data_IF_504608873247
#
_entry.id   IF_504608873247
#
_cell.length_a   1.000
_cell.length_b   1.000
_cell.length_c   1.000
_cell.angle_alpha   90.00
_cell.angle_beta   90.00
_cell.angle_gamma   90.00
#
_symmetry.space_group_name_H-M   'P 1'
#
loop_
_entity.id
_entity.type
_entity.pdbx_description
1 polymer ?
#
# COMPACT_ATOMS: atom_id res chain seq x y z
N UNK A 1 -10.62 4.90 12.23
CA UNK A 1 -10.81 3.84 10.94
C UNK A 1 -12.21 4.14 10.01
N UNK A 2 -12.03 4.92 9.40
CA UNK A 2 -13.42 5.60 8.19
C UNK A 2 -13.70 4.50 7.57
N UNK A 3 -13.54 2.73 7.62
CA UNK A 3 -14.18 2.17 6.95
C UNK A 3 -14.09 0.57 8.16
N UNK A 4 -14.20 1.03 9.03
CA UNK A 4 -13.99 -0.48 10.78
C UNK A 4 -14.26 -1.27 10.25
N UNK A 5 -15.19 -2.14 8.98
CA UNK A 5 -15.47 -3.43 8.93
C UNK A 5 -15.99 -3.49 10.28
N UNK A 6 -15.45 -5.28 10.25
CA UNK A 6 -15.55 -5.64 11.73
C UNK A 6 -14.79 -5.23 12.93
N UNK A 7 -14.11 -4.32 12.46
CA UNK A 7 -13.06 -3.86 13.39
C UNK A 7 -12.06 -4.25 13.75
N UNK A 8 -11.27 -5.40 12.81
CA UNK A 8 -10.12 -6.26 12.88
C UNK A 8 -8.98 -5.38 12.74
N UNK A 9 -9.13 -4.13 12.09
CA UNK A 9 -7.67 -3.50 11.32
C UNK A 9 -7.79 -2.66 13.07
N UNK A 10 -8.60 -2.23 13.29
CA UNK A 10 -8.34 -1.63 15.04
C UNK A 10 -8.27 -2.20 15.97
N UNK A 11 -8.67 -3.23 16.11
CA UNK A 11 -8.37 -4.31 17.37
C UNK A 11 -6.54 -4.94 17.37
N UNK A 12 -6.42 -5.35 16.29
CA UNK A 12 -5.11 -5.52 15.65
C UNK A 12 -3.95 -4.51 16.06
N UNK A 13 -4.51 -2.83 15.73
CA UNK A 13 -3.92 -1.76 16.21
C UNK A 13 -3.88 -1.81 17.73
N UNK A 14 -4.79 -1.71 18.41
CA UNK A 14 -5.03 -1.56 19.74
C UNK A 14 -4.24 -2.91 20.29
N UNK A 15 -4.04 -3.73 20.07
CA UNK A 15 -3.38 -4.85 20.63
C UNK A 15 -1.26 -4.41 20.81
N UNK A 16 -1.29 -3.68 19.44
CA UNK A 16 -0.05 -3.04 19.58
C UNK A 16 0.14 -1.84 20.81
N UNK A 17 -1.19 -0.94 21.37
CA UNK A 17 -1.17 0.06 21.69
C UNK A 17 -2.24 -0.53 22.89
N UNK A 18 -1.91 -0.62 24.21
CA UNK A 18 -3.19 -0.93 25.27
C UNK A 18 -4.07 0.01 25.71
N UNK A 19 -3.25 1.48 26.02
CA UNK A 19 -4.23 2.83 26.31
C UNK A 19 -4.68 3.69 25.00
N UNK A 20 -4.57 2.82 23.97
CA UNK A 20 -5.34 3.61 22.50
C UNK A 20 -6.94 3.37 22.50
N UNK A 21 -7.39 4.71 22.67
CA UNK A 21 -8.56 4.60 21.90
C UNK A 21 -8.97 4.57 20.45
N UNK A 22 -9.41 3.27 20.77
CA UNK A 22 -9.80 2.72 18.99
C UNK A 22 -11.16 3.59 18.62
N UNK A 23 -10.98 4.56 17.58
CA UNK A 23 -12.42 5.18 16.97
C UNK A 23 -12.55 4.86 15.78
N UNK A 24 -13.56 4.56 15.38
CA UNK A 24 -14.30 4.22 13.59
C UNK A 24 -15.32 5.00 13.48
N UNK A 25 -15.58 3.86 12.25
CA UNK A 25 -16.83 4.56 11.16
C UNK A 25 -17.40 2.98 10.16
N UNK A 26 -18.08 3.05 10.22
CA UNK A 26 -19.08 1.56 9.48
C UNK A 26 -19.94 2.06 8.70
N UNK A 27 -19.84 1.76 7.39
CA UNK A 27 -21.30 1.71 6.41
C UNK A 27 -22.29 1.06 7.20
N UNK A 28 -21.79 -0.71 7.35
CA UNK A 28 -22.88 -1.37 7.22
C UNK A 28 -23.45 -1.12 9.13
N UNK A 29 -24.74 -1.02 8.96
CA UNK A 29 -24.82 -1.04 10.97
C UNK A 29 -24.72 -2.47 11.59
N UNK A 30 -25.25 -3.65 10.76
CA UNK A 30 -24.80 -4.79 11.57
C UNK A 30 -23.30 -5.09 11.85
N UNK A 31 -22.61 -4.61 10.73
CA UNK A 31 -20.66 -4.48 11.32
C UNK A 31 -20.36 -3.73 11.75
N UNK A 32 -21.29 -2.19 11.87
CA UNK A 32 -20.76 -1.46 13.35
C UNK A 32 -21.00 -1.63 14.43
N UNK A 33 -22.12 -2.32 15.21
CA UNK A 33 -22.87 -3.24 15.89
C UNK A 33 -21.52 -4.09 16.18
N UNK A 34 -21.23 -5.14 15.33
CA UNK A 34 -19.69 -6.59 15.65
C UNK A 34 -19.16 -5.59 16.32
N UNK A 35 -18.49 -4.98 15.84
CA UNK A 35 -16.86 -4.42 15.47
C UNK A 35 -17.05 -3.30 17.05
N UNK A 36 -18.08 -2.64 17.20
CA UNK A 36 -18.54 -2.19 18.21
C UNK A 36 -18.38 -3.42 19.61
N UNK A 37 -19.09 -4.16 19.73
CA UNK A 37 -18.78 -5.37 20.53
C UNK A 37 -17.67 -6.11 20.54
N UNK A 38 -16.47 -6.71 19.87
CA UNK A 38 -15.68 -6.88 19.34
C UNK A 38 -14.59 -6.16 20.07
N UNK A 39 -14.77 -4.55 19.92
CA UNK A 39 -13.94 -3.94 20.89
C UNK A 39 -13.97 -3.85 22.54
N UNK A 40 -15.24 -3.63 22.43
CA UNK A 40 -15.79 -3.93 24.63
C UNK A 40 -15.17 -5.50 24.59
N UNK A 41 -15.55 -6.43 23.95
CA UNK A 41 -14.68 -7.57 24.49
C UNK A 41 -13.51 -8.03 24.42
N UNK A 42 -12.47 -7.07 23.49
CA UNK A 42 -10.72 -6.97 23.76
C UNK A 42 -10.60 -5.69 24.92
N UNK A 43 -11.53 -5.12 25.56
CA UNK A 43 -11.47 -3.60 26.90
C UNK A 43 -10.94 -2.49 26.09
N UNK A 44 -11.89 -2.25 25.21
CA UNK A 44 -11.86 -0.82 24.43
C UNK A 44 -12.86 -0.56 24.36
N UNK A 45 -13.01 0.84 24.91
CA UNK A 45 -14.46 1.63 24.34
C UNK A 45 -15.04 1.50 22.93
N UNK A 46 -16.25 1.33 22.70
CA UNK A 46 -17.02 1.17 21.71
C UNK A 46 -16.88 2.53 20.57
N UNK A 47 -16.77 2.93 20.09
CA UNK A 47 -16.49 4.85 18.95
C UNK A 47 -16.97 4.57 17.66
N UNK A 48 -17.92 2.92 16.95
CA UNK A 48 -18.40 2.87 15.72
C UNK A 48 -19.55 3.64 15.26
N UNK A 49 -19.80 4.22 15.18
CA UNK A 49 -21.40 4.81 14.36
C UNK A 49 -21.68 4.22 13.23
N UNK A 50 -22.29 3.75 13.18
CA UNK A 50 -23.04 3.74 11.58
C UNK A 50 -23.24 4.87 11.08
N UNK A 51 -22.63 4.82 9.57
CA UNK A 51 -23.01 5.62 7.94
C UNK A 51 -21.76 5.80 7.49
N UNK A 52 -21.96 5.73 6.17
CA UNK A 52 -20.83 6.32 4.85
C UNK A 52 -19.82 7.51 5.40
N UNK A 53 -19.01 7.11 6.06
CA UNK A 53 -18.34 8.27 6.21
C UNK A 53 -17.09 9.24 5.44
N UNK A 54 -18.10 9.01 4.47
CA UNK A 54 -17.86 9.98 2.80
C UNK A 54 -18.75 10.66 2.90
N UNK A 55 -20.12 10.62 2.84
CA UNK A 55 -21.12 11.56 3.12
C UNK A 55 -21.45 12.35 4.46
N UNK A 56 -21.30 11.37 5.89
CA UNK A 56 -21.69 11.40 6.96
C UNK A 56 -20.53 11.50 8.20
N UNK A 57 -20.56 12.33 8.43
CA UNK A 57 -19.08 12.93 9.36
C UNK A 57 -19.69 11.82 11.11
N UNK A 58 -19.17 11.46 11.51
CA UNK A 58 -19.75 10.35 12.34
C UNK A 58 -18.80 10.71 13.47
N UNK A 59 -18.15 11.67 13.22
CA UNK A 59 -17.00 12.47 14.31
C UNK A 59 -16.33 13.64 14.07
N UNK A 60 -17.37 14.68 14.22
CA UNK A 60 -17.40 16.02 13.78
C UNK A 60 -15.85 16.23 14.99
N UNK A 61 -15.13 16.97 14.14
CA UNK A 61 -13.59 17.93 14.97
C UNK A 61 -12.51 16.57 15.49
N UNK A 62 -12.89 15.29 15.49
CA UNK A 62 -12.09 14.26 16.18
C UNK A 62 -10.80 14.56 15.01
N UNK A 63 -9.78 15.08 15.73
CA UNK A 63 -8.35 14.52 14.93
C UNK A 63 -7.38 13.53 15.89
N UNK A 64 -6.83 12.28 15.54
CA UNK A 64 -6.23 11.39 15.58
C UNK A 64 -5.08 11.10 15.68
N UNK A 65 -4.16 10.51 16.52
CA UNK A 65 -2.35 10.18 15.94
C UNK A 65 -2.17 9.76 15.16
N UNK A 66 -3.11 8.44 14.86
CA UNK A 66 -2.85 7.38 13.91
C UNK A 66 -4.12 6.70 13.16
N UNK A 67 -4.32 7.41 11.94
CA UNK A 67 -5.30 6.74 10.89
C UNK A 67 -4.79 5.95 10.00
N UNK A 68 -5.74 4.79 10.15
CA UNK A 68 -5.68 3.28 9.42
C UNK A 68 -7.01 3.45 9.14
N UNK A 69 -6.96 2.47 7.30
CA UNK A 69 -7.79 2.05 6.57
C UNK A 69 -7.44 1.34 5.60
N UNK A 70 -8.93 -0.15 5.63
CA UNK A 70 -8.76 -1.13 4.45
C UNK A 70 -9.93 -0.58 3.73
N UNK A 71 -9.81 0.41 2.62
CA UNK A 71 -11.28 0.79 2.79
C UNK A 71 -11.64 -0.21 1.04
N UNK A 72 -12.69 -0.20 0.87
CA UNK A 72 -13.18 -0.80 -0.33
C UNK A 72 -12.27 -0.42 -1.88
N UNK A 73 -11.22 -1.23 -2.28
CA UNK A 73 -10.89 -0.73 -3.65
C UNK A 73 -11.57 -0.56 -4.70
N UNK A 74 -10.96 -0.10 -5.62
CA UNK A 74 -11.73 0.31 -7.25
C UNK A 74 -12.83 1.02 -6.67
N UNK A 75 -13.46 2.06 -5.56
CA UNK A 75 -14.27 2.23 -5.31
C UNK A 75 -14.64 3.51 -6.62
N UNK A 76 -15.67 3.91 -7.26
CA UNK A 76 -16.11 4.88 -7.79
C UNK A 76 -16.98 5.85 -7.08
N UNK A 77 -16.71 7.21 -6.92
CA UNK A 77 -17.17 8.06 -6.32
C UNK A 77 -18.68 8.66 -7.36
N UNK A 78 -19.69 8.97 -6.44
CA UNK A 78 -21.01 9.72 -7.38
C UNK A 78 -20.44 11.00 -7.63
N UNK A 79 -20.53 11.73 -8.96
CA UNK A 79 -20.42 13.09 -9.23
C UNK A 79 -20.69 14.22 -8.49
N UNK A 80 -19.85 15.24 -8.09
CA UNK A 80 -20.60 16.01 -7.45
C UNK A 80 -20.80 16.33 -5.99
N UNK A 81 -19.58 15.66 -5.51
CA UNK A 81 -19.75 15.24 -4.22
C UNK A 81 -19.17 16.57 -3.24
N UNK A 82 -19.65 17.79 -4.17
CA UNK A 82 -19.70 18.78 -3.47
C UNK A 82 -18.98 19.99 -2.70
N UNK A 83 -18.05 20.46 -2.68
CA UNK A 83 -16.95 21.44 -2.04
C UNK A 83 -16.67 20.80 -0.53
N UNK A 84 -16.89 19.55 -0.04
CA UNK A 84 -16.41 19.06 0.75
C UNK A 84 -15.20 19.45 2.05
N UNK A 85 -15.17 19.95 2.98
CA UNK A 85 -14.25 20.73 3.49
C UNK A 85 -13.03 20.04 3.90
N UNK A 86 -13.26 18.85 3.90
CA UNK A 86 -12.24 17.85 4.11
C UNK A 86 -11.33 17.54 2.31
N UNK A 87 -11.72 18.03 1.56
CA UNK A 87 -11.00 17.79 0.79
C UNK A 87 -10.11 18.60 0.49
N UNK A 88 -9.08 18.32 1.13
CA UNK A 88 -7.90 19.77 1.62
C UNK A 88 -6.90 19.68 0.21
N UNK A 89 -6.77 18.81 -0.59
CA UNK A 89 -5.78 18.64 -2.13
C UNK A 89 -6.53 18.53 -3.10
N UNK A 90 -8.06 19.36 -3.12
CA UNK A 90 -9.18 18.91 -4.11
C UNK A 90 -9.78 18.26 -4.35
N UNK A 91 -10.57 18.29 -5.29
CA UNK A 91 -11.65 17.07 -5.99
C UNK A 91 -11.22 15.97 -6.02
N UNK A 92 -11.63 14.86 -5.09
CA UNK A 92 -11.37 13.42 -5.32
C UNK A 92 -11.46 12.99 -6.92
N UNK A 93 -12.16 13.72 -7.65
CA UNK A 93 -12.63 13.65 -9.28
C UNK A 93 -12.95 12.22 -9.49
N UNK A 94 -13.67 11.63 -8.63
CA UNK A 94 -14.82 10.23 -8.71
C UNK A 94 -13.73 8.93 -8.23
N UNK A 95 -12.77 9.53 -7.50
CA UNK A 95 -11.42 8.07 -7.11
C UNK A 95 -11.44 7.97 -5.63
N UNK A 96 -12.41 6.67 -5.19
CA UNK A 96 -12.19 6.45 -3.93
C UNK A 96 -11.15 6.81 -3.33
N UNK A 97 -9.92 6.10 -3.92
CA UNK A 97 -8.58 6.10 -3.07
C UNK A 97 -8.07 7.92 -2.62
N UNK A 98 -8.29 8.94 -3.66
CA UNK A 98 -8.76 10.17 -3.32
C UNK A 98 -9.08 10.63 -2.71
N UNK A 99 -10.11 9.83 -2.54
CA UNK A 99 -11.00 10.87 -1.11
C UNK A 99 -10.86 9.75 0.01
N UNK A 100 -10.55 8.38 0.67
CA UNK A 100 -9.55 8.17 1.02
C UNK A 100 -8.87 8.63 2.47
N UNK A 101 -7.63 8.91 1.28
CA UNK A 101 -6.60 9.62 1.39
C UNK A 101 -7.16 11.04 1.98
N UNK A 102 -7.69 11.86 1.38
CA UNK A 102 -8.31 13.24 2.35
C UNK A 102 -8.84 12.82 3.43
N UNK A 103 -9.74 11.92 3.35
CA UNK A 103 -10.25 12.31 4.82
C UNK A 103 -10.01 11.83 6.01
N UNK A 104 -8.38 10.99 5.93
CA UNK A 104 -7.47 10.21 6.84
C UNK A 104 -6.40 11.25 7.17
N UNK A 105 -6.29 12.41 5.77
CA UNK A 105 -5.28 13.38 6.75
C UNK A 105 -6.43 14.84 7.22
N UNK A 106 -7.35 14.98 6.51
CA UNK A 106 -8.23 15.53 7.64
C UNK A 106 -8.17 15.19 9.07
N UNK A 107 -8.55 13.53 9.39
CA UNK A 107 -8.93 13.68 10.83
C UNK A 107 -7.23 13.14 11.65
N UNK A 108 -6.51 13.60 10.94
CA UNK A 108 -5.06 13.65 11.26
C UNK A 108 -4.92 14.83 12.57
N UNK A 109 -4.14 14.59 13.56
CA UNK A 109 -3.57 16.05 14.01
C UNK A 109 -2.48 16.70 13.41
N UNK A 110 -1.73 17.20 13.49
CA UNK A 110 -1.16 17.75 12.68
C UNK A 110 0.49 17.37 13.38
N UNK A 111 0.78 16.50 14.13
CA UNK A 111 1.75 15.80 14.17
C UNK A 111 1.22 13.66 13.74
N UNK A 112 -0.14 13.98 13.37
CA UNK A 112 -0.11 12.58 12.93
C UNK A 112 -0.22 11.72 11.91
N UNK A 113 -0.09 10.63 11.40
CA UNK A 113 0.37 9.58 10.27
C UNK A 113 -1.05 8.93 10.14
N UNK A 114 -0.93 8.92 9.00
CA UNK A 114 -2.21 7.50 8.70
C UNK A 114 -1.20 6.61 7.41
N UNK A 115 -1.72 5.00 7.54
CA UNK A 115 -1.30 4.34 6.66
C UNK A 115 -2.43 3.82 5.81
N UNK A 116 -2.67 3.48 4.82
CA UNK A 116 -4.43 2.69 3.69
C UNK A 116 -3.76 2.27 2.90
N UNK A 117 -4.72 0.87 2.63
CA UNK A 117 -4.19 0.35 1.36
C UNK A 117 -5.21 0.98 0.09
N UNK A 118 -4.86 1.05 -1.44
CA UNK A 118 -5.33 1.33 -2.40
C UNK A 118 -4.60 0.82 -3.51
N UNK A 119 -6.00 0.54 -4.40
CA UNK A 119 -5.46 -0.72 -5.72
C UNK A 119 -3.92 0.33 -6.52
N UNK A 120 -3.20 -1.00 -7.40
CA UNK A 120 -2.24 -0.27 -7.58
C UNK A 120 -2.04 0.61 -8.70
N UNK A 121 -3.03 0.59 -9.19
CA UNK A 121 -3.90 1.83 -10.32
C UNK A 121 -3.57 2.91 -9.95
N UNK A 122 -4.07 3.31 -8.93
CA UNK A 122 -4.22 4.81 -8.30
C UNK A 122 -2.39 5.74 -8.15
N UNK A 123 -1.50 4.88 -8.37
CA UNK A 123 -0.28 5.62 -8.60
C UNK A 123 -0.23 5.99 -10.22
N UNK A 124 -0.73 5.44 -10.81
CA UNK A 124 -0.47 6.23 -12.23
C UNK A 124 -2.00 6.61 -12.90
N UNK A 125 -2.86 5.99 -12.15
CA UNK A 125 -4.26 6.94 -13.31
C UNK A 125 -3.96 8.35 -13.33
N UNK A 126 -4.55 8.60 -14.45
CA UNK A 126 -5.01 10.12 -14.90
C UNK A 126 -5.40 11.02 -14.16
N UNK A 127 -6.86 10.86 -13.58
CA UNK A 127 -7.83 11.17 -12.66
C UNK A 127 -7.20 11.40 -11.47
N UNK A 128 -5.81 10.75 -10.95
CA UNK A 128 -5.63 11.07 -9.36
C UNK A 128 -4.05 11.88 -9.41
N UNK A 129 -3.79 12.27 -10.62
CA UNK A 129 -2.48 13.26 -10.77
C UNK A 129 -2.74 14.17 -10.00
N UNK A 130 -3.62 14.68 -9.88
CA UNK A 130 -3.17 16.13 -9.53
C UNK A 130 -3.51 15.95 -7.94
N UNK A 131 -3.80 14.88 -7.35
CA UNK A 131 -4.18 14.59 -6.11
C UNK A 131 -2.64 13.64 -5.37
N UNK A 132 -2.34 12.94 -6.16
CA UNK A 132 -0.96 12.86 -5.56
C UNK A 132 0.61 13.82 -6.18
N UNK A 133 0.23 14.87 -6.93
CA UNK A 133 0.89 16.11 -7.28
C UNK A 133 0.78 16.78 -5.74
N UNK A 134 -0.30 16.79 -5.17
CA UNK A 134 -0.54 17.84 -4.11
C UNK A 134 -0.45 17.12 -2.70
N UNK A 135 -0.33 15.86 -2.78
CA UNK A 135 0.30 15.08 -1.73
C UNK A 135 1.89 15.06 -1.57
N UNK A 136 2.90 15.24 -2.49
CA UNK A 136 4.06 15.04 -2.77
C UNK A 136 4.55 16.44 -2.38
N UNK A 137 3.76 17.70 -3.15
CA UNK A 137 4.26 19.26 -3.16
C UNK A 137 3.65 19.62 -1.75
N UNK A 138 2.50 19.31 -0.96
CA UNK A 138 2.61 19.78 0.38
C UNK A 138 2.85 19.21 0.99
N UNK A 139 4.72 18.37 0.95
CA UNK A 139 5.08 17.44 1.92
C UNK A 139 4.09 16.10 2.96
N UNK A 140 2.91 15.91 1.72
CA UNK A 140 2.48 14.79 3.14
C UNK A 140 2.96 13.59 2.83
N UNK A 141 2.88 13.18 1.76
CA UNK A 141 3.40 11.76 0.83
C UNK A 141 4.91 11.31 1.90
N UNK A 142 4.36 10.52 2.64
CA UNK A 142 5.98 9.80 3.32
C UNK A 142 6.18 9.16 2.68
N UNK A 143 5.30 7.21 2.33
CA UNK A 143 5.54 6.29 1.58
C UNK A 143 4.91 5.77 0.87
N UNK A 144 4.88 5.10 -0.73
CA UNK A 144 4.40 4.17 -1.40
C UNK A 144 5.03 2.95 -1.32
N UNK A 145 4.35 2.13 -0.99
CA UNK A 145 4.92 0.59 -1.34
C UNK A 145 3.85 -0.68 -1.87
N UNK A 146 4.47 -1.24 -2.63
CA UNK A 146 3.88 -1.84 -3.65
C UNK A 146 3.78 -3.50 -2.29
N UNK A 147 2.65 -4.24 -2.86
CA UNK A 147 1.75 -5.43 -1.85
C UNK A 147 1.47 -6.36 -2.49
N UNK A 148 2.55 -7.40 -3.02
CA UNK A 148 1.89 -8.56 -3.66
C UNK A 148 0.42 -9.07 -3.00
N UNK A 149 -0.65 -9.58 -3.96
CA UNK A 149 -1.84 -10.27 -4.01
C UNK A 149 -1.42 -11.69 -2.59
N UNK A 150 -2.48 -12.37 -1.56
CA UNK A 150 -1.71 -13.22 -1.03
C UNK A 150 -0.75 -13.14 0.23
N UNK A 151 -0.47 -11.60 0.52
CA UNK A 151 0.71 -11.27 1.45
C UNK A 151 0.21 -11.73 2.86
N UNK A 152 -1.62 -11.08 3.10
CA UNK A 152 -2.20 -11.37 4.28
C UNK A 152 -3.76 -11.57 3.65
N UNK A 153 -4.18 -12.47 5.00
CA UNK A 153 -5.61 -13.22 5.05
C UNK A 153 -6.34 -12.21 3.91
N UNK A 154 -6.86 -12.10 2.80
CA UNK A 154 -7.95 -11.16 3.03
C UNK A 154 -7.17 -10.39 1.65
N UNK A 155 -6.13 -9.96 1.47
CA UNK A 155 -5.92 -9.00 0.22
C UNK A 155 -5.74 -10.22 -1.10
N UNK A 156 -6.83 -10.18 -2.12
CA UNK A 156 -7.23 -10.41 -2.99
C UNK A 156 -6.37 -10.15 -4.27
N UNK A 157 -5.91 -8.66 -4.16
CA UNK A 157 -5.51 -8.23 -5.14
C UNK A 157 -4.41 -7.49 -5.05
N UNK A 158 -3.02 -7.28 -5.94
CA UNK A 158 -2.08 -6.56 -5.55
C UNK A 158 -2.81 -5.15 -5.45
N UNK A 159 -1.66 -4.62 -4.52
CA UNK A 159 -2.29 -3.12 -3.72
C UNK A 159 -0.86 -2.72 -3.69
N UNK A 160 -1.20 -0.99 -3.17
CA UNK A 160 -0.30 -0.18 -2.63
C UNK A 160 -0.65 -0.14 -1.20
N UNK A 161 0.38 0.00 -0.16
CA UNK A 161 0.25 0.53 1.09
C UNK A 161 0.83 2.23 0.77
N UNK A 162 -0.10 3.17 1.36
CA UNK A 162 0.25 4.79 1.09
C UNK A 162 0.38 4.63 2.50
N UNK A 163 1.44 5.75 2.47
CA UNK A 163 1.81 6.18 4.14
C UNK A 163 1.61 8.12 4.05
N UNK A 164 0.73 8.66 5.12
CA UNK A 164 0.93 10.01 4.81
C UNK A 164 0.84 10.37 6.44
N UNK A 165 1.62 11.86 6.06
CA UNK A 165 2.09 11.96 7.76
C UNK A 165 1.96 13.83 7.62
N UNK A 166 1.42 14.47 8.20
CA UNK A 166 1.26 15.54 8.83
C UNK A 166 2.39 16.37 9.53
N UNK A 167 3.46 15.82 10.04
CA UNK A 167 4.42 16.53 10.54
C UNK A 167 5.91 15.84 10.13
N UNK A 168 6.18 15.49 8.30
CA UNK A 168 7.51 14.78 8.20
C UNK A 168 8.17 15.57 8.49
N UNK A 169 10.12 15.34 8.92
CA UNK A 169 10.78 15.45 9.32
C UNK A 169 11.77 15.15 7.85
N UNK A 170 11.79 15.22 7.30
CA UNK A 170 11.87 14.58 5.56
C UNK A 170 12.53 15.69 4.95
N UNK A 171 13.43 16.32 4.49
CA UNK A 171 12.86 17.43 3.69
C UNK A 171 11.66 17.07 2.12
N UNK A 172 11.49 18.43 2.21
CA UNK A 172 10.13 18.75 1.71
C UNK A 172 10.16 17.75 -0.11
N UNK A 173 9.43 16.83 -0.08
CA UNK A 173 8.75 16.00 -1.61
C UNK A 173 10.22 15.01 -1.40
N UNK A 174 10.82 14.43 -0.73
CA UNK A 174 11.24 13.17 -0.47
C UNK A 174 10.34 11.92 -0.20
N UNK A 175 10.27 11.15 -1.40
CA UNK A 175 9.00 10.00 -1.17
C UNK A 175 10.19 8.73 -0.61
N UNK A 176 9.70 7.65 -0.19
CA UNK A 176 10.42 5.95 0.42
C UNK A 176 9.49 5.10 -0.17
N UNK A 177 9.86 4.85 -1.53
CA UNK A 177 9.11 3.49 -2.45
C UNK A 177 10.18 2.05 -1.73
N UNK A 178 8.98 1.42 -1.44
CA UNK A 178 9.26 -0.02 -1.80
C UNK A 178 8.55 -0.90 -2.48
N UNK A 179 9.32 -1.48 -3.57
CA UNK A 179 8.04 -2.93 -4.42
C UNK A 179 8.84 -4.02 -3.63
N UNK A 180 7.68 -4.82 -3.29
CA UNK A 180 7.65 -6.01 -2.32
C UNK A 180 7.52 -6.94 -3.57
N UNK A 181 6.82 -6.75 -4.97
CA UNK A 181 7.72 -7.84 -5.86
C UNK A 181 8.75 -8.18 -6.44
N UNK A 182 10.02 -7.46 -6.03
CA UNK A 182 11.03 -7.66 -6.02
C UNK A 182 11.73 -8.62 -4.77
N UNK A 183 10.85 -8.52 -3.71
CA UNK A 183 10.66 -9.61 -2.63
C UNK A 183 10.91 -11.29 -3.51
N UNK A 184 11.65 -11.67 -3.48
CA UNK A 184 12.26 -12.94 -3.79
C UNK A 184 11.96 -14.09 -2.38
N UNK A 185 11.27 -15.14 -2.81
CA UNK A 185 11.50 -15.99 -1.86
C UNK A 185 12.45 -16.54 -0.97
N UNK A 186 12.15 -16.96 0.37
CA UNK A 186 11.46 -17.01 1.39
C UNK A 186 10.77 -15.63 1.67
N UNK A 187 11.24 -14.54 0.62
CA UNK A 187 11.16 -13.19 1.92
C UNK A 187 9.85 -12.85 1.40
N UNK A 188 8.63 -13.22 0.19
CA UNK A 188 7.68 -13.05 0.08
C UNK A 188 6.81 -12.96 1.26
N UNK A 189 7.52 -14.08 2.49
CA UNK A 189 6.34 -14.36 3.26
C UNK A 189 6.87 -13.10 4.53
N UNK A 190 7.75 -12.45 4.13
CA UNK A 190 8.44 -11.55 5.36
C UNK A 190 8.27 -10.09 4.76
N UNK A 191 7.35 -9.68 3.72
CA UNK A 191 7.46 -8.61 3.24
C UNK A 191 7.22 -7.42 4.32
N UNK A 192 6.18 -7.80 5.24
CA UNK A 192 6.01 -6.48 6.07
C UNK A 192 7.23 -6.69 7.36
N UNK A 193 8.52 -7.62 7.35
CA UNK A 193 9.59 -7.43 8.05
C UNK A 193 11.00 -6.42 6.94
N UNK A 194 10.75 -6.79 5.84
CA UNK A 194 11.28 -5.48 4.87
C UNK A 194 10.93 -4.42 4.99
N UNK A 195 9.50 -4.12 5.09
CA UNK A 195 8.74 -2.98 5.31
C UNK A 195 8.91 -1.88 6.33
N UNK A 196 9.00 -2.82 7.31
CA UNK A 196 9.88 -2.55 9.36
C UNK A 196 10.91 -1.63 8.82
N UNK A 197 11.85 -2.93 8.49
CA UNK A 197 13.14 -2.63 8.39
C UNK A 197 13.16 -1.19 7.49
N UNK A 198 13.16 -1.13 6.26
CA UNK A 198 13.37 -0.66 5.19
C UNK A 198 12.60 1.08 5.46
N UNK A 199 11.35 0.96 5.91
CA UNK A 199 10.54 2.15 6.05
C UNK A 199 11.14 2.74 7.66
N UNK A 200 11.58 1.88 8.55
CA UNK A 200 11.33 2.22 10.02
C UNK A 200 12.95 2.92 9.83
N UNK A 201 14.28 2.21 9.05
CA UNK A 201 15.06 2.70 8.84
C UNK A 201 15.38 4.04 8.20
N UNK A 202 15.16 4.36 7.17
CA UNK A 202 14.75 5.57 6.75
C UNK A 202 14.26 6.77 7.43
N UNK A 203 13.26 6.68 7.88
CA UNK A 203 12.36 7.52 8.75
C UNK A 203 13.28 7.85 10.04
N UNK A 204 14.31 7.26 10.38
CA UNK A 204 15.25 7.44 11.55
C UNK A 204 16.43 8.17 11.15
N UNK A 205 16.78 8.08 9.55
CA UNK A 205 17.55 8.53 8.75
C UNK A 205 19.02 7.48 8.90
N UNK A 206 19.00 6.26 9.64
CA UNK A 206 19.33 5.57 9.48
C UNK A 206 19.98 4.96 7.83
N UNK A 207 21.30 5.19 7.63
CA UNK A 207 21.23 4.87 6.19
C UNK A 207 22.16 3.57 6.29
N UNK A 208 22.21 2.86 7.14
CA UNK A 208 23.40 1.05 7.59
C UNK A 208 22.37 0.38 6.53
N UNK A 209 21.53 0.65 6.24
CA UNK A 209 20.65 -0.71 5.12
C UNK A 209 20.59 -0.07 3.55
N UNK A 210 20.86 -0.49 2.91
CA UNK A 210 20.49 -0.07 1.46
C UNK A 210 19.47 -1.98 1.22
N UNK A 211 17.93 -1.24 1.04
CA UNK A 211 17.16 -2.58 0.59
C UNK A 211 17.26 -2.41 -0.62
N UNK A 212 17.68 -3.45 -1.42
CA UNK A 212 17.33 -3.75 -3.30
C UNK A 212 15.97 -3.46 -3.76
N UNK A 213 15.42 -3.82 -2.68
CA UNK A 213 13.94 -3.56 -2.83
C UNK A 213 13.21 -2.01 -2.58
N UNK A 214 13.85 -1.12 -2.23
CA UNK A 214 13.47 0.04 -1.79
C UNK A 214 14.12 1.20 -2.30
N UNK A 215 13.64 2.36 -2.43
CA UNK A 215 14.81 3.84 -3.03
C UNK A 215 13.44 4.83 -1.95
N UNK A 216 14.69 6.11 -2.68
CA UNK A 216 13.92 7.22 -1.68
C UNK A 216 13.88 8.54 -3.47
N UNK A 217 13.06 8.46 -3.67
CA UNK A 217 12.75 9.14 -4.91
C UNK A 217 12.49 11.25 -4.14
N UNK A 218 13.39 12.21 -4.74
CA UNK A 218 13.01 13.44 -4.68
C UNK A 218 11.69 14.04 -5.45
N UNK A 219 11.15 14.76 -5.21
CA UNK A 219 10.37 16.02 -5.97
C UNK A 219 10.68 16.18 -7.26
N UNK A 220 11.77 16.35 -7.63
CA UNK A 220 11.93 16.67 -9.06
C UNK A 220 11.76 15.46 -9.96
N UNK A 221 12.42 14.51 -9.43
CA UNK A 221 12.21 13.16 -10.14
C UNK A 221 10.98 12.14 -9.88
N UNK A 222 10.03 12.85 -8.88
CA UNK A 222 8.57 12.46 -9.09
C UNK A 222 7.90 13.33 -10.24
N UNK A 223 8.25 14.65 -10.35
CA UNK A 223 7.70 15.21 -11.06
C UNK A 223 7.95 15.26 -12.95
N UNK A 224 9.59 14.95 -12.95
CA UNK A 224 9.60 14.63 -14.21
C UNK A 224 9.06 12.98 -14.93
N UNK A 225 8.77 12.33 -13.58
CA UNK A 225 7.57 11.23 -14.12
C UNK A 225 6.24 11.06 -14.18
N UNK A 226 5.84 12.79 -14.00
CA UNK A 226 4.47 13.07 -14.22
C UNK A 226 4.06 12.81 -13.05
N UNK A 227 4.36 12.16 -11.60
CA UNK A 227 3.82 12.30 -10.43
C UNK A 227 3.23 10.58 -10.77
N UNK A 228 3.69 10.05 -11.53
CA UNK A 228 3.47 8.40 -11.16
C UNK A 228 4.05 7.98 -10.02
N UNK A 229 3.64 7.23 -9.08
CA UNK A 229 4.00 6.27 -7.61
C UNK A 229 4.13 5.21 -7.96
N UNK A 230 3.99 4.79 -9.07
CA UNK A 230 4.46 3.31 -8.98
C UNK A 230 5.82 2.92 -8.17
N UNK A 231 6.02 2.18 -7.48
CA UNK A 231 6.96 1.59 -6.82
C UNK A 231 8.06 1.29 -7.85
N UNK A 232 7.72 0.46 -8.94
CA UNK A 232 8.87 -0.29 -9.87
C UNK A 232 9.68 0.85 -10.50
N UNK A 233 8.74 2.01 -10.69
CA UNK A 233 9.76 2.94 -11.65
C UNK A 233 10.59 3.34 -10.56
N UNK A 234 10.49 3.70 -9.38
CA UNK A 234 11.53 4.30 -8.44
C UNK A 234 12.14 3.65 -7.71
N UNK A 235 11.74 2.48 -7.61
CA UNK A 235 13.07 1.22 -6.96
C UNK A 235 14.10 0.88 -8.46
N UNK A 236 15.08 1.08 -8.39
CA UNK A 236 16.13 0.30 -9.08
C UNK A 236 16.01 -1.22 -9.56
N UNK A 237 15.62 -1.68 -10.10
CA UNK A 237 15.47 -2.90 -10.74
C UNK A 237 17.10 -3.83 -11.51
N UNK A 238 17.62 -3.97 -10.72
CA UNK A 238 19.23 -5.01 -11.22
C UNK A 238 18.47 -5.62 -12.06
N UNK A 239 18.37 -5.42 -13.43
CA UNK A 239 17.84 -6.34 -14.60
C UNK A 239 19.43 -7.02 -14.61
N UNK A 240 19.11 -8.29 -14.70
CA UNK A 240 19.35 -9.66 -14.97
C UNK A 240 18.42 -9.75 -16.33
N UNK A 241 19.34 -8.75 -17.56
CA UNK A 241 18.09 -8.73 -18.70
C UNK A 241 18.42 -10.59 -19.28
N UNK A 242 17.55 -11.76 -19.21
CA UNK A 242 17.13 -12.01 -19.89
C UNK A 242 16.13 -11.77 -21.13
N UNK A 243 17.06 -11.30 -22.37
CA UNK A 243 16.56 -10.54 -23.38
C UNK A 243 15.29 -11.42 -23.67
N UNK A 244 14.44 -10.42 -23.93
CA UNK A 244 12.89 -10.76 -24.35
C UNK A 244 12.94 -12.14 -25.26
N UNK A 245 13.66 -11.62 -26.31
CA UNK A 245 13.91 -12.27 -27.20
C UNK A 245 14.37 -13.35 -26.97
N UNK A 246 15.36 -14.07 -25.71
CA UNK A 246 15.69 -15.30 -25.02
C UNK A 246 14.60 -16.20 -24.98
N UNK A 247 13.58 -15.39 -24.14
CA UNK A 247 12.49 -16.13 -23.48
C UNK A 247 11.56 -16.12 -24.21
N UNK A 248 11.22 -15.64 -25.56
CA UNK A 248 10.39 -15.78 -26.91
C UNK A 248 11.08 -16.76 -27.63
N UNK A 249 12.53 -16.86 -27.74
CA UNK A 249 13.42 -18.08 -28.37
C UNK A 249 13.15 -19.30 -27.66
N UNK A 250 13.49 -19.51 -26.62
CA UNK A 250 12.76 -20.85 -25.51
C UNK A 250 11.43 -21.08 -25.50
N UNK A 251 10.32 -20.36 -25.33
CA UNK A 251 8.81 -20.62 -25.84
C UNK A 251 8.47 -21.07 -27.02
N UNK A 252 9.29 -20.89 -28.03
CA UNK A 252 9.08 -20.91 -29.34
C UNK A 252 9.71 -22.12 -29.33
N UNK A 253 10.90 -22.84 -29.31
CA UNK A 253 11.92 -23.77 -29.00
C UNK A 253 10.65 -24.88 -28.59
N UNK A 254 10.00 -24.70 -27.13
CA UNK A 254 9.33 -25.55 -26.50
C UNK A 254 7.65 -26.12 -27.31
N UNK A 255 7.10 -24.70 -27.69
CA UNK A 255 6.30 -24.70 -28.52
C UNK A 255 6.17 -25.57 -30.02
N UNK A 256 7.58 -25.38 -30.53
CA UNK A 256 8.05 -26.43 -31.69
C UNK A 256 8.15 -27.80 -31.56
N UNK A 257 8.74 -27.77 -29.93
CA UNK A 257 8.52 -29.29 -29.79
C UNK A 257 7.39 -30.68 -29.26
N UNK A 258 6.13 -29.36 -29.09
CA UNK A 258 4.82 -30.38 -28.62
C UNK A 258 3.95 -30.90 -29.82
N UNK A 259 5.23 -32.43 -29.84
CA UNK A 259 4.25 -33.59 -29.93
C UNK A 259 4.07 -34.03 -28.87
N UNK A 260 4.59 -33.20 -27.60
CA UNK A 260 4.62 -34.16 -26.10
C UNK A 260 2.69 -33.64 -25.43
N UNK A 261 2.84 -34.05 -24.76
CA UNK A 261 0.94 -34.30 -23.85
C UNK A 261 1.49 -33.24 -23.11
N UNK A 262 -0.07 -32.74 -22.68
CA UNK A 262 0.01 -31.23 -21.85
C UNK A 262 0.53 -31.45 -20.47
N UNK A 263 0.40 -33.22 -19.73
CA UNK A 263 0.68 -32.59 -18.81
C UNK A 263 2.23 -32.89 -18.61
N UNK A 264 2.96 -33.54 -19.58
CA UNK A 264 4.43 -33.12 -19.46
C UNK A 264 4.78 -32.26 -19.43
N UNK A 265 4.34 -30.79 -20.04
CA UNK A 265 5.09 -29.26 -20.16
C UNK A 265 4.16 -28.74 -18.72
N UNK A 266 3.37 -28.77 -18.59
CA UNK A 266 3.06 -28.39 -16.86
C UNK A 266 3.98 -29.18 -16.11
N UNK A 267 4.81 -30.13 -16.01
CA UNK A 267 5.78 -30.38 -14.86
C UNK A 267 6.73 -29.78 -15.52
N UNK A 268 7.22 -29.70 -16.81
CA UNK A 268 8.45 -28.98 -17.31
C UNK A 268 8.59 -27.79 -16.65
N UNK A 269 7.55 -26.85 -16.60
CA UNK A 269 7.82 -25.64 -16.19
C UNK A 269 7.80 -25.43 -14.69
N UNK A 270 6.76 -26.53 -13.80
CA UNK A 270 7.32 -26.86 -12.40
C UNK A 270 8.56 -26.73 -11.88
N UNK A 271 9.40 -27.48 -13.07
CA UNK A 271 10.94 -28.09 -12.46
C UNK A 271 11.57 -26.95 -12.87
N UNK A 272 11.53 -26.15 -13.80
CA UNK A 272 12.16 -24.87 -14.31
C UNK A 272 12.12 -23.54 -13.02
N UNK A 273 11.29 -23.78 -12.48
CA UNK A 273 10.83 -22.56 -11.08
C UNK A 273 11.87 -23.19 -9.89
N UNK A 274 11.96 -24.52 -9.90
CA UNK A 274 13.03 -24.71 -8.82
C UNK A 274 14.43 -24.80 -8.82
N UNK A 275 14.58 -25.31 -10.13
CA UNK A 275 16.00 -24.80 -10.60
C UNK A 275 16.58 -23.68 -11.12
N UNK A 276 15.70 -22.30 -11.19
CA UNK A 276 16.43 -20.99 -11.36
C UNK A 276 16.67 -20.41 -10.57
N UNK A 277 16.21 -21.18 -9.31
CA UNK A 277 16.07 -20.37 -7.90
C UNK A 277 17.18 -21.15 -7.51
N UNK A 278 17.69 -21.85 -7.55
CA UNK A 278 18.66 -22.75 -6.62
C UNK A 278 20.48 -22.70 -7.44
N UNK A 279 19.90 -21.80 -8.54
CA UNK A 279 21.53 -21.48 -9.65
C UNK A 279 22.11 -20.38 -9.13
N UNK A 280 21.19 -19.04 -8.52
CA UNK A 280 21.84 -17.99 -8.22
C UNK A 280 22.06 -17.82 -6.72
N UNK A 281 21.88 -19.12 -5.83
CA UNK A 281 22.41 -18.74 -4.49
C UNK A 281 23.62 -19.50 -4.31
N UNK A 282 24.49 -20.02 -5.16
CA UNK A 282 26.11 -20.57 -5.23
C UNK A 282 27.21 -19.23 -5.55
N UNK A 283 26.43 -18.36 -6.40
CA UNK A 283 27.57 -17.05 -6.58
C UNK A 283 27.89 -16.18 -6.05
N UNK A 284 26.90 -15.42 -5.53
CA UNK A 284 27.34 -14.96 -4.30
C UNK A 284 26.94 -14.84 -2.97
N UNK A 285 28.61 -15.38 -2.58
CA UNK A 285 28.73 -15.70 -1.30
C UNK A 285 28.22 -14.68 -0.38
N UNK A 286 27.39 -15.08 0.70
CA UNK A 286 26.41 -14.90 1.89
C UNK A 286 26.48 -16.29 2.65
N UNK A 287 27.43 -16.02 3.44
CA UNK A 287 27.77 -17.04 4.89
C UNK A 287 26.63 -16.49 5.74
#
# INVERSE_FOLDING_TARGET
>A
DPCAGLGGTLLAVGGQYADAQLIGQELNPDYANLAGLLLVLNGYSSQIPAGDSLTFEGHPGLKADIGVAHPPLNMRLAAGMGDDPRWLLGDPKGDGANAWIQLLLDHLKVTGRATLIVEKAWAHRPSSRDIRAALVRQNYLDAVIAIPRGTFPGLTTDSLVVVVDRARSHPPGEVFFLDGFLAVEPYRQKVFALIAAGYGDWRVRNTRRDLAVSAVTTYDQIAECGFDLTPARHVPRHRDVRDVAVVIEELVGQLSNTTMDGDEFIKALSRYHENAVLAHFTSSGFR
#
